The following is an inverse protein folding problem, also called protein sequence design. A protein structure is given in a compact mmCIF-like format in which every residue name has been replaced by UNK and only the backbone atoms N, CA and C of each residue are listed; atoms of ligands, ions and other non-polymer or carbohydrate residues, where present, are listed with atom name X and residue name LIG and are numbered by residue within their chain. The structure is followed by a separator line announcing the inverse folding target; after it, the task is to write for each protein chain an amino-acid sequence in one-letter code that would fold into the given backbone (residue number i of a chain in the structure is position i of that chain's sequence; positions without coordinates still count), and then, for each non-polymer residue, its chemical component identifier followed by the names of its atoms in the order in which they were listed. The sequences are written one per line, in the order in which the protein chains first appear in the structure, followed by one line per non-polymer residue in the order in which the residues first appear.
data_IF_160139131280
#
_entry.id   IF_160139131280
#
_cell.length_a   1.000
_cell.length_b   1.000
_cell.length_c   1.000
_cell.angle_alpha   90.00
_cell.angle_beta   90.00
_cell.angle_gamma   90.00
#
_symmetry.space_group_name_H-M   'P 1'
#
loop_
_entity.id
_entity.type
_entity.pdbx_description
1 polymer ?
#
# COMPACT_ATOMS: atom_id res chain seq x y z
N UNK A 1 24.23 11.57 19.95
CA UNK A 1 23.05 11.30 19.96
C UNK A 1 22.40 11.27 18.40
N UNK A 2 22.58 10.06 17.74
CA UNK A 2 22.53 10.50 15.81
C UNK A 2 20.81 9.81 16.01
N UNK A 3 20.06 10.83 15.51
CA UNK A 3 18.35 10.30 14.65
C UNK A 3 18.29 9.83 13.44
N UNK A 4 18.27 8.57 13.42
CA UNK A 4 17.98 7.97 12.28
C UNK A 4 16.81 8.11 11.51
N UNK A 5 16.33 8.67 10.28
CA UNK A 5 15.55 8.69 9.33
C UNK A 5 14.78 7.68 9.49
N UNK A 6 13.18 7.42 9.60
CA UNK A 6 13.02 6.68 8.95
C UNK A 6 12.89 6.79 7.74
N UNK A 7 12.79 5.41 6.71
CA UNK A 7 12.19 5.54 5.45
C UNK A 7 10.88 4.69 5.87
N UNK A 8 10.04 5.55 4.94
CA UNK A 8 9.04 5.20 4.79
C UNK A 8 8.49 4.76 3.56
N UNK A 9 8.59 3.38 2.88
CA UNK A 9 8.51 2.70 2.00
C UNK A 9 6.58 2.87 1.57
N UNK A 10 6.35 3.16 0.30
CA UNK A 10 4.94 3.00 0.31
C UNK A 10 4.43 1.58 -0.31
N UNK A 11 4.58 0.49 0.56
CA UNK A 11 4.06 -0.29 0.73
C UNK A 11 3.45 -0.29 2.16
N UNK A 12 2.27 -0.38 2.24
CA UNK A 12 1.61 -0.59 3.45
C UNK A 12 1.53 -1.62 4.12
N UNK A 13 2.47 -1.88 4.76
CA UNK A 13 2.97 -2.88 5.27
C UNK A 13 4.87 -2.88 5.64
N UNK A 14 5.34 -1.95 5.89
CA UNK A 14 6.61 -2.51 6.99
C UNK A 14 6.99 -1.42 7.44
N UNK A 15 6.98 -1.27 8.65
CA UNK A 15 8.16 -0.84 9.59
C UNK A 15 9.63 -1.30 9.18
N UNK A 16 10.82 -0.82 9.24
CA UNK A 16 11.61 -1.49 9.70
C UNK A 16 12.63 -0.54 10.36
N UNK A 17 13.31 -0.89 11.23
CA UNK A 17 14.13 -0.60 12.65
C UNK A 17 15.02 -0.26 11.84
N UNK A 18 16.13 0.92 12.16
CA UNK A 18 17.85 0.82 11.44
C UNK A 18 18.09 0.92 13.17
N UNK A 19 18.72 0.10 13.33
CA UNK A 19 20.33 0.62 14.31
C UNK A 19 21.49 0.30 13.77
N UNK A 20 22.43 0.81 13.53
CA UNK A 20 24.11 0.90 13.81
C UNK A 20 24.94 1.87 12.49
N UNK A 21 25.73 2.30 13.10
CA UNK A 21 26.63 3.09 11.80
C UNK A 21 27.61 2.34 11.19
N UNK A 22 26.72 2.15 9.91
CA UNK A 22 27.35 1.28 8.87
C UNK A 22 27.90 2.08 7.72
N UNK A 23 28.30 1.82 6.69
CA UNK A 23 29.20 2.28 5.84
C UNK A 23 28.04 3.53 4.96
N UNK A 24 27.85 4.00 4.04
CA UNK A 24 27.40 4.71 3.79
C UNK A 24 26.00 3.67 2.77
N UNK A 25 24.76 4.17 3.41
CA UNK A 25 23.86 2.82 2.98
C UNK A 25 23.87 2.87 1.81
N UNK A 26 23.56 1.85 0.99
CA UNK A 26 23.43 1.36 0.16
C UNK A 26 22.41 2.62 -0.59
N UNK A 27 22.13 2.81 -1.72
CA UNK A 27 20.79 3.51 -2.20
C UNK A 27 19.72 2.86 -2.92
N UNK A 28 20.05 1.38 -2.78
CA UNK A 28 19.33 0.13 -3.06
C UNK A 28 18.93 -0.89 -2.04
N UNK A 29 17.37 -0.79 -2.10
CA UNK A 29 16.88 -1.63 -1.00
C UNK A 29 15.75 -2.54 -2.11
N UNK A 30 15.72 -3.88 -0.85
CA UNK A 30 14.67 -4.73 -1.29
C UNK A 30 14.07 -5.83 -0.22
N UNK A 31 12.56 -6.04 -0.62
CA UNK A 31 12.23 -6.79 -0.28
C UNK A 31 11.14 -7.79 -0.54
N UNK A 32 11.30 -9.20 0.03
CA UNK A 32 10.12 -10.12 -0.35
C UNK A 32 9.11 -10.52 0.56
N UNK A 33 8.38 -10.96 0.66
CA UNK A 33 7.39 -11.31 1.38
C UNK A 33 6.49 -12.43 1.08
N UNK A 34 5.92 -13.27 2.07
CA UNK A 34 4.77 -14.13 2.17
C UNK A 34 3.44 -13.67 2.96
N UNK A 35 2.85 -13.43 2.47
CA UNK A 35 1.44 -13.28 3.70
C UNK A 35 0.37 -13.90 3.15
N UNK A 36 -0.67 -13.94 4.54
CA UNK A 36 -2.09 -15.16 4.25
C UNK A 36 -3.03 -14.58 3.61
N UNK A 37 -3.10 -13.24 3.10
CA UNK A 37 -4.22 -12.67 2.05
C UNK A 37 -3.23 -11.34 1.99
N UNK A 38 -4.06 -10.75 0.40
CA UNK A 38 -3.37 -9.28 0.47
C UNK A 38 -4.43 -8.58 0.54
N UNK A 39 -4.04 -7.28 1.21
CA UNK A 39 -5.69 -6.37 1.12
C UNK A 39 -4.66 -5.01 0.97
N UNK A 40 -5.59 -4.28 -0.15
CA UNK A 40 -5.44 -3.32 -0.68
C UNK A 40 -6.84 -1.78 0.09
N UNK A 41 -6.37 -0.84 0.73
CA UNK A 41 -7.24 -0.14 0.76
C UNK A 41 -8.31 -1.29 2.13
N UNK A 42 -7.92 -2.35 2.87
CA UNK A 42 -9.09 -2.83 3.13
C UNK A 42 -9.63 -3.93 2.05
N UNK A 43 -9.41 -4.02 0.91
CA UNK A 43 -10.16 -4.75 0.05
C UNK A 43 -9.20 -5.77 -0.27
N UNK A 44 -9.83 -7.15 -0.10
CA UNK A 44 -8.98 -8.62 -0.67
C UNK A 44 -8.90 -8.45 -2.11
N UNK A 45 -7.29 -8.37 -2.38
CA UNK A 45 -6.74 -8.76 -3.77
C UNK A 45 -6.70 -10.53 -3.93
N UNK A 46 -6.97 -10.99 -3.17
CA UNK A 46 -6.02 -12.71 -3.37
C UNK A 46 -6.86 -13.61 -3.09
N UNK A 47 -8.47 -13.17 -3.16
CA UNK A 47 -9.57 -13.75 -2.60
C UNK A 47 -9.11 -14.89 -1.90
N UNK A 48 -9.27 -14.20 -0.75
CA UNK A 48 -8.29 -15.19 0.60
C UNK A 48 -7.53 -16.06 0.44
N UNK A 49 -6.67 -15.87 -0.58
CA UNK A 49 -5.89 -17.10 -0.53
C UNK A 49 -4.18 -15.68 -0.20
N UNK A 50 -2.99 -16.78 -0.07
CA UNK A 50 -1.75 -16.11 0.07
C UNK A 50 -1.37 -15.70 -0.88
N UNK A 51 0.06 -14.38 -1.01
CA UNK A 51 0.47 -13.87 -1.98
C UNK A 51 1.90 -13.88 -1.51
N UNK A 52 2.73 -13.86 -2.59
CA UNK A 52 3.90 -13.50 -2.55
C UNK A 52 4.31 -12.24 -2.97
N UNK A 53 4.95 -11.24 -2.02
CA UNK A 53 5.08 -9.89 -2.68
C UNK A 53 6.83 -9.70 -2.18
N UNK A 54 6.66 -8.48 -3.03
CA UNK A 54 8.16 -7.77 -2.68
C UNK A 54 8.41 -7.07 -3.97
N UNK A 55 9.74 -5.97 -3.91
CA UNK A 55 10.04 -4.93 -4.45
C UNK A 55 11.32 -4.59 -4.60
N UNK A 56 11.82 -3.22 -4.96
CA UNK A 56 12.91 -2.90 -4.87
C UNK A 56 12.94 -1.50 -5.23
N UNK A 57 13.78 -0.56 -4.63
CA UNK A 57 13.99 0.55 -4.15
C UNK A 57 15.56 1.35 -4.55
N UNK A 58 15.45 2.21 -5.41
CA UNK A 58 16.62 3.30 -5.51
C UNK A 58 16.24 4.90 -5.15
N UNK A 59 17.22 5.14 -4.32
CA UNK A 59 16.96 6.51 -3.01
C UNK A 59 18.30 7.12 -2.94
N UNK A 60 18.25 8.25 -3.57
CA UNK A 60 19.30 9.04 -3.54
C UNK A 60 19.11 10.72 -3.25
N UNK A 61 19.86 11.56 -2.32
CA UNK A 61 19.16 12.79 -2.18
C UNK A 61 17.96 13.17 -2.31
N UNK A 62 16.87 12.53 -1.71
CA UNK A 62 15.61 13.00 -1.25
C UNK A 62 14.68 12.60 -2.42
N UNK A 63 15.17 12.15 -4.20
CA UNK A 63 14.66 11.60 -4.97
C UNK A 63 14.41 9.98 -4.88
N UNK A 64 13.70 9.42 -5.05
CA UNK A 64 13.53 8.06 -5.29
C UNK A 64 12.63 7.20 -6.43
N UNK A 65 12.64 6.05 -6.83
CA UNK A 65 11.98 5.25 -7.63
C UNK A 65 12.07 3.85 -7.03
N UNK A 66 10.67 3.33 -7.42
CA UNK A 66 10.38 2.07 -6.73
C UNK A 66 9.39 1.20 -7.50
N UNK A 67 9.65 0.10 -7.71
CA UNK A 67 8.61 -1.29 -7.97
C UNK A 67 8.30 -2.24 -6.93
N UNK A 68 7.03 -2.10 -7.00
CA UNK A 68 6.78 -3.63 -5.66
C UNK A 68 6.15 -4.50 -6.40
N UNK A 69 5.29 -5.95 -6.37
CA UNK A 69 4.75 -6.53 -7.06
C UNK A 69 3.91 -7.48 -6.19
N UNK A 70 2.63 -7.90 -6.51
CA UNK A 70 2.22 -8.98 -5.57
C UNK A 70 1.32 -9.84 -6.51
N UNK A 71 1.06 -11.26 -6.15
CA UNK A 71 0.35 -12.05 -6.64
C UNK A 71 -0.67 -11.86 -6.12
N UNK A 72 -1.76 -11.73 -7.31
CA UNK A 72 -2.89 -11.62 -7.32
C UNK A 72 -4.08 -12.69 -7.55
N UNK A 73 -5.22 -12.86 -6.77
CA UNK A 73 -6.40 -13.95 -7.42
C UNK A 73 -7.42 -13.73 -7.27
N UNK A 74 -8.20 -12.28 -7.46
CA UNK A 74 -9.44 -11.50 -7.92
C UNK A 74 -9.64 -11.59 -9.31
N UNK A 75 -8.24 -11.75 -9.69
CA UNK A 75 -8.61 -11.51 -11.46
C UNK A 75 -7.60 -12.43 -12.36
N UNK A 76 -7.61 -12.30 -13.22
CA UNK A 76 -6.97 -12.92 -14.01
C UNK A 76 -5.38 -12.76 -14.63
N UNK A 77 -5.14 -11.52 -14.08
CA UNK A 77 -4.12 -11.24 -14.07
C UNK A 77 -2.79 -11.37 -13.33
N UNK A 78 -3.21 -12.17 -12.35
CA UNK A 78 -2.15 -13.22 -11.34
C UNK A 78 -1.27 -12.39 -11.20
N UNK A 79 -0.84 -11.28 -11.39
CA UNK A 79 0.14 -10.31 -10.26
C UNK A 79 -0.51 -8.79 -11.25
N UNK A 80 0.11 -7.99 -9.81
CA UNK A 80 0.42 -6.50 -9.77
C UNK A 80 1.46 -5.53 -9.68
N UNK A 81 1.86 -4.83 -10.60
CA UNK A 81 2.91 -4.11 -10.47
C UNK A 81 2.86 -2.80 -10.01
N UNK A 82 3.49 -2.21 -9.12
CA UNK A 82 3.04 -0.77 -8.90
C UNK A 82 4.55 -0.17 -9.49
N UNK A 83 4.63 0.69 -10.01
CA UNK A 83 5.74 1.92 -9.79
C UNK A 83 5.66 2.86 -9.86
N UNK A 84 6.38 3.28 -9.15
CA UNK A 84 6.50 5.13 -8.34
C UNK A 84 7.81 5.46 -8.04
N UNK A 85 7.21 6.48 -8.23
CA UNK A 85 8.52 7.59 -8.15
C UNK A 85 8.15 8.92 -7.31
N UNK A 86 8.84 9.83 -6.74
CA UNK A 86 8.77 10.89 -6.19
C UNK A 86 9.99 11.70 -5.65
N UNK A 87 9.81 12.74 -4.53
CA UNK A 87 10.83 13.36 -3.67
C UNK A 87 10.16 13.59 -2.66
N UNK A 88 10.90 13.13 -1.57
CA UNK A 88 10.89 13.42 0.24
C UNK A 88 12.36 13.75 0.83
N UNK A 89 11.97 14.94 2.01
CA UNK A 89 12.13 15.81 2.60
C UNK A 89 12.00 15.81 4.25
N UNK A 90 12.27 17.01 5.00
CA UNK A 90 11.90 17.68 6.12
C UNK A 90 11.82 19.00 6.03
N UNK A 91 10.67 19.43 6.29
CA UNK A 91 10.20 20.57 6.12
C UNK A 91 10.86 21.52 7.35
N UNK A 92 10.80 20.95 8.78
CA UNK A 92 11.55 21.17 10.03
C UNK A 92 11.75 19.72 10.50
N UNK A 93 12.30 20.05 11.25
CA UNK A 93 12.75 18.57 12.45
C UNK A 93 11.58 18.20 12.87
N UNK A 94 11.54 17.20 12.54
CA UNK A 94 10.41 15.78 13.29
C UNK A 94 9.36 15.63 12.44
N UNK A 95 9.12 16.60 10.85
CA UNK A 95 8.44 16.82 10.15
C UNK A 95 8.68 16.46 9.05
N UNK A 96 8.17 15.33 8.17
CA UNK A 96 8.91 15.07 6.88
C UNK A 96 7.59 15.20 5.74
N UNK A 97 8.08 15.41 4.49
CA UNK A 97 7.12 15.49 3.54
C UNK A 97 7.33 14.34 2.21
N UNK A 98 6.78 14.06 1.19
CA UNK A 98 7.05 13.07 0.53
C UNK A 98 5.53 13.09 -0.34
N UNK A 99 6.09 13.56 -1.88
CA UNK A 99 5.06 14.21 -2.98
C UNK A 99 5.71 12.76 -4.06
N UNK A 100 4.78 12.19 -4.67
CA UNK A 100 4.89 11.40 -5.95
C UNK A 100 3.79 11.47 -6.61
N UNK A 101 4.52 10.02 -8.19
CA UNK A 101 3.25 9.51 -8.73
C UNK A 101 3.69 8.39 -8.29
N UNK A 102 2.37 7.19 -8.69
CA UNK A 102 2.48 5.58 -8.70
C UNK A 102 1.42 5.33 -9.89
N UNK A 103 2.19 4.00 -10.24
CA UNK A 103 1.20 3.62 -11.33
C UNK A 103 1.13 2.04 -11.24
N UNK A 104 -0.07 1.72 -10.50
CA UNK A 104 -0.76 0.49 -10.46
C UNK A 104 -0.88 -0.16 -11.74
N UNK A 105 -0.46 -1.21 -12.29
CA UNK A 105 -0.12 -1.79 -13.78
C UNK A 105 -0.57 -3.39 -13.44
N UNK A 106 -1.11 -3.78 -14.35
CA UNK A 106 -2.02 -5.05 -14.89
C UNK A 106 -1.03 -5.83 -15.89
N UNK A 107 -0.30 -6.58 -16.59
CA UNK A 107 0.02 -6.97 -17.34
C UNK A 107 -0.39 -8.07 -18.26
N UNK A 108 -1.73 -8.29 -18.02
CA UNK A 108 -2.79 -8.41 -18.63
C UNK A 108 -4.61 -7.38 -18.83
N UNK A 109 -5.05 -7.56 -19.82
CA UNK A 109 -6.29 -6.86 -19.28
C UNK A 109 -6.94 -7.47 -18.49
N UNK A 110 -7.74 -7.76 -17.34
CA UNK A 110 -8.41 -8.27 -16.24
C UNK A 110 -9.76 -8.25 -17.35
N UNK A 111 -10.64 -9.60 -17.39
CA UNK A 111 -12.00 -9.91 -17.51
C UNK A 111 -12.86 -9.63 -16.02
N UNK A 112 -13.21 -8.23 -16.60
CA UNK A 112 -14.49 -8.35 -15.59
C UNK A 112 -15.57 -9.23 -15.62
N UNK A 113 -16.88 -9.21 -15.01
CA UNK A 113 -17.68 -10.01 -14.43
C UNK A 113 -18.55 -10.19 -16.02
N UNK A 114 -18.26 -8.64 -17.45
CA UNK A 114 -18.89 -8.72 -18.05
C UNK A 114 -17.87 -8.38 -19.36
N UNK A 115 -17.02 -8.74 -19.14
CA UNK A 115 -15.68 -8.09 -20.51
C UNK A 115 -14.51 -8.06 -19.98
N UNK A 116 -13.79 -6.83 -20.61
CA UNK A 116 -12.27 -6.50 -20.81
C UNK A 116 -12.43 -5.50 -19.81
N UNK A 117 -12.01 -5.20 -18.74
CA UNK A 117 -11.46 -4.19 -18.10
C UNK A 117 -10.12 -3.64 -18.16
N UNK A 118 -9.87 -2.31 -17.91
CA UNK A 118 -8.16 -1.59 -17.94
C UNK A 118 -8.29 -1.57 -16.72
N UNK A 119 -7.23 -2.03 -15.41
CA UNK A 119 -6.87 -1.60 -14.55
C UNK A 119 -6.54 -1.43 -13.85
N UNK A 120 -5.17 -0.45 -14.70
CA UNK A 120 -4.25 0.44 -14.83
C UNK A 120 -4.57 1.89 -14.22
N UNK A 121 -4.00 2.19 -13.21
CA UNK A 121 -4.54 3.08 -12.55
C UNK A 121 -3.25 4.10 -12.06
N UNK A 122 -3.44 5.63 -12.22
CA UNK A 122 -2.05 6.38 -11.88
C UNK A 122 -2.52 6.97 -11.07
N UNK A 123 -1.50 7.33 -9.66
CA UNK A 123 -2.20 8.42 -8.87
C UNK A 123 -0.93 9.42 -8.50
N UNK A 124 -1.62 10.54 -8.40
CA UNK A 124 -0.21 11.52 -7.61
C UNK A 124 -1.13 11.36 -5.73
N UNK A 125 0.16 11.55 -5.23
CA UNK A 125 -0.18 11.58 -3.80
C UNK A 125 1.40 11.91 -3.30
N UNK A 126 0.44 13.04 -1.36
CA UNK A 126 1.29 13.98 -0.86
C UNK A 126 1.45 13.11 0.68
N UNK A 127 2.06 13.36 1.35
CA UNK A 127 2.39 13.10 2.76
C UNK A 127 2.85 14.25 3.67
N UNK A 128 2.41 13.84 4.67
CA UNK A 128 3.34 14.75 5.80
C UNK A 128 3.17 13.67 7.18
N UNK A 129 4.54 13.21 7.80
CA UNK A 129 5.03 12.70 8.93
C UNK A 129 5.12 13.56 10.20
N UNK A 130 4.93 13.20 11.11
CA UNK A 130 4.93 13.81 12.28
C UNK A 130 5.46 12.25 13.49
N UNK A 131 6.52 11.91 14.02
CA UNK A 131 7.07 11.52 15.15
C UNK A 131 6.42 9.99 14.26
N UNK A 132 5.58 9.54 15.13
CA UNK A 132 5.02 7.77 14.71
C UNK A 132 4.05 8.02 13.83
N UNK A 133 3.34 9.20 13.39
CA UNK A 133 1.91 9.56 12.19
C UNK A 133 2.24 9.85 10.75
N UNK A 134 2.16 9.50 9.98
CA UNK A 134 1.74 9.97 8.78
C UNK A 134 0.04 9.77 8.00
N UNK A 135 0.01 11.36 7.87
CA UNK A 135 -1.21 11.44 6.73
C UNK A 135 -0.38 12.10 5.83
N UNK A 136 -1.37 10.95 4.59
CA UNK A 136 -1.17 10.49 3.22
C UNK A 136 -2.48 11.22 2.07
N UNK A 137 -2.36 11.71 1.38
CA UNK A 137 -3.92 12.11 0.21
C UNK A 137 -2.81 11.80 -0.93
N UNK A 138 -4.07 10.62 -1.90
CA UNK A 138 -3.72 10.11 -2.96
C UNK A 138 -4.68 10.44 -3.93
N UNK A 139 -4.63 11.13 -5.52
CA UNK A 139 -5.26 11.63 -5.66
C UNK A 139 -5.57 10.87 -7.59
N UNK A 140 -5.97 10.36 -7.68
CA UNK A 140 -6.95 9.22 -9.19
C UNK A 140 -6.26 10.43 -10.43
N UNK A 141 -5.42 10.18 -11.41
CA UNK A 141 -5.55 10.86 -12.46
C UNK A 141 -5.47 10.24 -13.56
N UNK A 142 -5.02 9.46 -13.92
CA UNK A 142 -6.06 8.02 -14.96
C UNK A 142 -7.59 8.22 -14.78
N UNK A 143 -8.25 8.00 -15.90
CA UNK A 143 -9.87 7.33 -16.15
C UNK A 143 -10.06 6.21 -15.67
N UNK A 144 -9.26 5.29 -15.51
CA UNK A 144 -9.50 4.36 -14.92
C UNK A 144 -9.27 4.20 -13.21
N UNK A 145 -9.75 3.29 -12.37
CA UNK A 145 -9.46 3.33 -11.32
C UNK A 145 -10.39 1.61 -11.11
N UNK A 146 -9.15 1.09 -11.45
CA UNK A 146 -9.21 -0.57 -10.81
C UNK A 146 -9.98 -1.21 -11.69
N UNK A 147 -10.43 -0.54 -12.86
CA UNK A 147 -12.39 -1.00 -14.05
C UNK A 147 -13.22 -0.91 -13.40
N UNK A 148 -13.54 0.14 -12.02
CA UNK A 148 -14.81 0.23 -11.32
C UNK A 148 -15.69 1.54 -12.59
N UNK A 149 -15.24 1.77 -13.44
CA UNK A 149 -16.09 2.46 -14.78
C UNK A 149 -16.48 1.86 -15.70
N UNK A 150 -16.04 0.38 -15.36
CA UNK A 150 -16.17 -0.80 -16.84
C UNK A 150 -17.22 -1.39 -16.87
N UNK A 151 -18.20 -1.06 -18.20
CA UNK A 151 -19.38 -1.97 -18.32
C UNK A 151 -18.92 -2.48 -19.40
N UNK A 152 -19.46 -4.21 -19.25
CA UNK A 152 -19.90 -4.71 -20.76
C UNK A 152 -18.08 -5.54 -21.09
N UNK A 153 -17.02 -4.52 -20.73
CA UNK A 153 -15.89 -4.62 -21.03
C UNK A 153 -15.37 -3.44 -21.70
N UNK A 154 -16.17 -2.27 -21.18
CA UNK A 154 -15.88 -1.24 -22.03
C UNK A 154 -16.11 0.30 -20.92
N UNK A 155 -14.64 0.62 -21.38
CA UNK A 155 -14.46 2.30 -20.04
C UNK A 155 -15.72 2.60 -20.23
N UNK A 156 -16.77 3.18 -19.62
CA UNK A 156 -18.15 3.95 -19.87
C UNK A 156 -18.06 5.15 -18.47
N UNK A 157 -17.39 5.13 -17.66
CA UNK A 157 -17.07 6.03 -15.99
C UNK A 157 -16.21 6.15 -16.37
N UNK A 158 -15.81 6.90 -15.84
CA UNK A 158 -14.42 7.71 -15.24
C UNK A 158 -14.27 7.85 -13.76
N UNK A 159 -13.09 6.96 -13.41
CA UNK A 159 -12.62 6.87 -11.81
C UNK A 159 -11.71 8.08 -11.63
N UNK A 160 -11.37 9.00 -12.29
CA UNK A 160 -10.59 10.47 -12.48
C UNK A 160 -11.28 10.95 -11.24
N UNK A 161 -10.45 11.53 -10.48
CA UNK A 161 -10.44 12.30 -9.13
C UNK A 161 -11.12 11.72 -7.98
N UNK A 162 -11.31 10.29 -8.25
CA UNK A 162 -11.14 9.24 -6.65
C UNK A 162 -9.91 9.28 -5.62
N UNK A 163 -10.49 10.28 -4.51
CA UNK A 163 -9.37 10.70 -4.06
C UNK A 163 -9.40 9.40 -2.70
N UNK A 164 -8.14 9.00 -1.84
CA UNK A 164 -7.67 8.27 -0.83
C UNK A 164 -7.14 8.95 0.27
N UNK A 165 -7.65 9.18 1.27
CA UNK A 165 -6.96 9.97 2.46
C UNK A 165 -6.61 8.22 3.51
N UNK A 166 -5.48 8.53 4.06
CA UNK A 166 -4.70 7.59 4.76
C UNK A 166 -4.15 7.90 6.22
N UNK A 167 -4.54 7.77 7.26
CA UNK A 167 -3.75 8.32 8.33
C UNK A 167 -2.79 6.68 9.21
N UNK A 168 -2.09 6.42 9.15
CA UNK A 168 -1.09 5.32 9.96
C UNK A 168 -0.41 6.12 10.70
N UNK A 169 0.11 5.35 11.99
CA UNK A 169 0.69 5.04 12.96
C UNK A 169 1.66 4.04 13.22
N UNK A 170 3.03 3.97 13.39
CA UNK A 170 3.66 2.66 14.14
C UNK A 170 4.92 3.34 15.11
N UNK A 171 4.50 2.80 16.39
CA UNK A 171 4.92 2.94 17.90
C UNK A 171 5.45 1.96 18.37
N UNK A 172 6.84 2.35 18.25
CA UNK A 172 7.94 1.01 19.17
C UNK A 172 7.39 0.65 20.30
N UNK A 173 6.98 -0.50 20.74
CA UNK A 173 6.14 -0.72 21.81
C UNK A 173 7.51 -1.20 22.58
N UNK A 174 8.47 -2.38 22.39
CA UNK A 174 10.05 -1.89 23.31
C UNK A 174 10.95 -2.55 21.53
N UNK A 175 12.08 -3.27 22.01
CA UNK A 175 13.04 -2.98 20.93
C UNK A 175 12.70 -3.89 19.84
N UNK A 176 12.16 -4.95 19.81
CA UNK A 176 11.58 -5.93 18.97
C UNK A 176 10.38 -5.93 18.47
N UNK A 177 9.48 -4.93 19.14
CA UNK A 177 8.31 -5.34 18.50
C UNK A 177 7.28 -3.83 18.60
N UNK A 178 6.69 -3.47 17.40
CA UNK A 178 5.78 -2.26 16.77
C UNK A 178 4.21 -2.70 16.57
N UNK A 179 3.61 -1.70 17.49
CA UNK A 179 2.13 -1.83 16.93
C UNK A 179 2.06 -0.72 15.71
N UNK A 180 1.29 -1.38 14.46
CA UNK A 180 0.96 -0.53 13.23
C UNK A 180 -0.69 -0.57 13.57
N UNK A 181 -1.09 1.08 13.44
CA UNK A 181 -2.39 1.11 13.17
C UNK A 181 -2.49 1.90 11.72
N UNK A 182 -4.08 2.03 11.08
CA UNK A 182 -4.24 2.34 9.84
C UNK A 182 -5.32 2.84 10.07
N UNK A 183 -5.56 3.95 9.52
CA UNK A 183 -7.77 4.10 9.17
C UNK A 183 -7.35 4.87 7.68
N UNK A 184 -8.73 4.50 6.70
CA UNK A 184 -8.12 5.36 5.22
C UNK A 184 -9.45 5.78 4.81
N UNK A 185 -9.89 6.35 4.03
CA UNK A 185 -11.22 6.87 3.76
C UNK A 185 -10.82 7.25 2.16
N UNK A 186 -11.65 5.91 1.02
CA UNK A 186 -11.77 6.39 -0.23
C UNK A 186 -12.62 7.08 -0.63
N UNK A 187 -13.00 7.97 -1.11
CA UNK A 187 -14.22 8.63 -2.17
C UNK A 187 -14.00 8.66 -3.62
N UNK A 188 -14.77 7.98 -3.93
CA UNK A 188 -14.71 7.97 -5.43
C UNK A 188 -14.99 8.70 -5.90
N UNK A 189 -14.34 8.99 -7.66
CA UNK A 189 -15.09 10.02 -8.69
C UNK A 189 -17.10 10.32 -8.41
N UNK A 190 -17.57 11.07 -8.84
CA UNK A 190 -19.07 11.13 -8.79
C UNK A 190 -19.51 10.33 -9.80
N UNK A 191 -18.61 10.57 -11.14
CA UNK A 191 -18.89 9.38 -11.82
C UNK A 191 -19.34 8.45 -11.71
N UNK A 192 -18.65 7.54 -10.74
CA UNK A 192 -18.49 6.67 -10.51
C UNK A 192 -19.96 5.93 -9.09
N UNK A 193 -19.70 7.20 -8.72
CA UNK A 193 -20.86 7.01 -7.35
C UNK A 193 -22.06 7.12 -8.03
N UNK A 194 -22.37 8.23 -8.74
CA UNK A 194 -23.61 8.54 -9.28
C UNK A 194 -24.21 7.67 -10.22
N UNK A 195 -23.25 6.95 -11.51
CA UNK A 195 -23.78 6.61 -12.89
C UNK A 195 -23.35 4.48 -12.68
N UNK A 196 -22.40 4.35 -11.36
CA UNK A 196 -22.38 3.05 -11.36
C UNK A 196 -22.70 2.88 -9.73
N UNK A 197 -23.24 3.52 -8.53
CA UNK A 197 -23.54 3.33 -7.50
C UNK A 197 -22.83 3.09 -6.72
N UNK A 198 -21.21 2.89 -6.94
CA UNK A 198 -19.89 2.69 -6.01
C UNK A 198 -20.26 3.40 -4.76
N UNK A 199 -20.42 3.07 -3.60
CA UNK A 199 -20.39 3.33 -2.53
C UNK A 199 -18.96 4.17 -1.72
N UNK A 200 -18.22 5.36 -1.23
CA UNK A 200 -17.71 5.40 -0.39
C UNK A 200 -17.51 4.08 0.86
N UNK A 201 -16.03 4.68 1.41
CA UNK A 201 -16.22 3.47 2.39
C UNK A 201 -14.55 3.55 2.85
N UNK A 202 -14.84 3.39 3.91
CA UNK A 202 -13.41 3.73 5.23
C UNK A 202 -13.08 2.14 5.26
N UNK A 203 -11.35 1.54 5.47
CA UNK A 203 -11.07 1.09 5.62
C UNK A 203 -9.97 0.94 7.37
N UNK A 204 -9.48 -0.22 7.63
CA UNK A 204 -8.62 0.14 9.12
C UNK A 204 -7.90 -1.16 9.43
N UNK A 205 -6.44 -1.04 9.03
CA UNK A 205 -5.81 -2.08 10.34
C UNK A 205 -5.17 -1.75 11.48
N UNK A 206 -5.21 -2.85 12.38
CA UNK A 206 -4.46 -2.42 13.59
C UNK A 206 -3.88 -4.52 13.77
N UNK A 207 -2.58 -4.20 13.38
CA UNK A 207 -0.99 -5.25 14.17
C UNK A 207 -0.21 -4.94 14.66
N UNK A 208 0.78 -5.96 15.02
CA UNK A 208 2.12 -5.44 15.34
C UNK A 208 3.21 -6.65 14.51
N UNK A 209 3.96 -5.92 14.42
CA UNK A 209 5.24 -6.38 13.53
C UNK A 209 6.46 -7.04 14.69
N UNK A 210 7.00 -7.91 15.17
CA UNK A 210 7.98 -8.52 15.69
C UNK A 210 9.11 -8.68 14.78
N UNK A 211 10.64 -7.71 14.99
CA UNK A 211 11.70 -8.06 14.35
C UNK A 211 12.25 -9.58 15.11
N UNK A 212 12.68 -9.99 14.14
CA UNK A 212 13.13 -11.62 13.98
C UNK A 212 14.81 -11.42 13.43
N UNK A 213 15.33 -10.09 13.43
CA UNK A 213 16.77 -10.09 13.24
C UNK A 213 17.59 -10.66 13.92
N UNK A 214 17.30 -10.93 15.43
CA UNK A 214 18.28 -11.31 16.34
C UNK A 214 18.44 -13.18 16.42
N UNK A 215 17.30 -13.98 15.75
CA UNK A 215 16.70 -15.27 15.48
C UNK A 215 17.09 -15.53 13.97
N UNK A 216 16.85 -14.97 13.03
CA UNK A 216 16.45 -15.54 11.54
C UNK A 216 17.30 -14.52 10.57
N UNK A 217 18.19 -13.49 11.41
CA UNK A 217 18.82 -13.15 9.99
C UNK A 217 18.53 -11.48 10.14
N UNK A 218 19.27 -10.35 9.56
CA UNK A 218 18.82 -9.45 9.35
C UNK A 218 18.09 -9.12 8.71
N UNK A 219 16.90 -8.02 9.32
CA UNK A 219 16.17 -7.84 8.03
C UNK A 219 14.37 -8.76 8.29
N UNK A 220 14.62 -9.76 8.94
CA UNK A 220 13.47 -11.09 9.14
C UNK A 220 13.12 -9.89 9.95
N UNK A 221 11.48 -10.24 10.09
CA UNK A 221 10.46 -9.96 10.80
C UNK A 221 9.16 -10.40 10.36
N UNK A 222 7.91 -10.87 11.49
CA UNK A 222 6.63 -11.14 11.28
C UNK A 222 5.52 -10.12 11.99
N UNK A 223 5.13 -10.24 10.94
CA UNK A 223 3.51 -9.45 11.44
C UNK A 223 2.10 -10.02 11.71
N UNK A 224 1.55 -9.76 12.84
CA UNK A 224 -0.08 -10.11 12.38
C UNK A 224 -0.93 -9.11 12.68
N UNK A 225 -1.62 -8.99 12.13
CA UNK A 225 -2.79 -7.69 12.27
C UNK A 225 -4.19 -8.31 11.18
N UNK A 226 -5.38 -7.55 12.01
CA UNK A 226 -6.68 -6.96 11.40
C UNK A 226 -7.03 -6.02 11.00
N UNK A 227 -7.49 -6.61 9.63
CA UNK A 227 -7.62 -5.26 8.39
C UNK A 227 -8.83 -5.90 8.34
N UNK A 228 -9.93 -5.01 7.39
CA UNK A 228 -10.96 -4.57 7.25
C UNK A 228 -11.59 -3.57 6.59
N UNK A 229 -12.67 -3.17 6.33
CA UNK A 229 -13.65 -2.22 5.13
C UNK A 229 -14.61 -2.13 5.89
N UNK A 230 -15.67 -1.05 5.77
CA UNK A 230 -16.90 -0.60 5.94
C UNK A 230 -18.07 -1.33 4.53
N UNK A 231 -19.13 -0.97 4.72
CA UNK A 231 -19.53 -1.06 3.48
C UNK A 231 -19.96 -2.90 2.89
N UNK A 232 -19.33 -3.68 4.05
CA UNK A 232 -19.64 -4.94 3.69
C UNK A 232 -20.71 -5.78 2.89
N UNK A 233 -21.78 -5.13 3.01
CA UNK A 233 -23.46 -5.49 2.14
C UNK A 233 -23.45 -5.09 0.80
N UNK A 234 -22.21 -4.14 0.66
CA UNK A 234 -22.20 -3.92 -0.93
C UNK A 234 -20.99 -4.30 -2.04
N UNK A 235 -19.52 -4.44 -0.96
CA UNK A 235 -18.59 -5.15 -1.49
C UNK A 235 -18.42 -6.70 -1.03
N UNK A 236 -19.13 -7.18 0.27
CA UNK A 236 -19.26 -8.44 0.37
C UNK A 236 -18.19 -9.04 0.91
N UNK A 237 -17.57 -10.22 0.33
CA UNK A 237 -16.00 -11.25 0.83
C UNK A 237 -14.68 -9.84 0.81
N UNK A 238 -14.97 -9.24 -0.12
CA UNK A 238 -14.02 -8.23 -0.21
C UNK A 238 -13.61 -7.16 1.15
N UNK A 239 -14.42 -6.89 1.75
CA UNK A 239 -14.76 -6.00 2.66
C UNK A 239 -14.48 -7.05 3.75
N UNK A 240 -14.56 -7.84 3.92
CA UNK A 240 -14.87 -8.82 5.17
C UNK A 240 -13.41 -8.08 5.82
N UNK A 241 -13.16 -8.47 7.38
CA UNK A 241 -12.70 -8.01 8.77
C UNK A 241 -11.30 -9.43 8.26
N UNK A 242 -10.34 -9.49 7.89
CA UNK A 242 -9.86 -10.47 8.60
C UNK A 242 -8.41 -10.46 9.23
N UNK A 243 -7.70 -11.64 9.75
CA UNK A 243 -6.52 -11.64 10.69
C UNK A 243 -5.33 -11.66 8.97
N UNK A 244 -4.43 -11.61 9.43
CA UNK A 244 -3.09 -11.59 8.25
C UNK A 244 -2.55 -11.50 8.92
N UNK A 245 -1.64 -12.30 8.19
CA UNK A 245 -0.40 -13.08 8.87
C UNK A 245 0.59 -12.51 7.49
N UNK A 246 1.83 -12.16 7.76
CA UNK A 246 2.75 -11.73 7.03
C UNK A 246 4.39 -12.23 7.52
N UNK A 247 5.33 -13.13 6.77
CA UNK A 247 6.52 -12.99 7.32
C UNK A 247 7.31 -12.05 5.47
N UNK A 248 8.24 -11.29 6.16
CA UNK A 248 9.46 -10.67 5.20
C UNK A 248 10.41 -10.51 5.62
N UNK A 249 11.50 -10.01 4.49
CA UNK A 249 13.02 -10.32 4.69
C UNK A 249 13.32 -8.85 3.89
N UNK A 250 13.87 -7.75 4.34
CA UNK A 250 14.05 -6.80 3.66
C UNK A 250 15.63 -7.28 3.96
N UNK A 251 16.03 -6.28 2.24
CA UNK A 251 17.60 -6.83 1.98
C UNK A 251 18.22 -5.25 1.92
#
# INVERSE_FOLDING_TARGET
MNKSILLFAIASTLGAAAHAEDPPASPFTANVSVTSNYKYRGQDQGNNKPAIQGGFDFSKNGFYIGNWNSSIGLTNAGIEMDFYGGYKGEIVKDVGYDVGILQYYYPQKMRAFNGVADYNTTELYGAVSFGPATLKYSHTVSKDYFGWGSVGGVRTYSGRNTGYLDVSANFPLVEALTLNTHVGYTRYAADLRDNVGVPNYYDYKVGVTYDLSKFAGSGVSISGAVVGASKKGYYGDINKTRFIATLTKSL
#
